data_IF_923402743143
#
_entry.id   IF_923402743143
#
_cell.length_a   1.000
_cell.length_b   1.000
_cell.length_c   1.000
_cell.angle_alpha   90.00
_cell.angle_beta   90.00
_cell.angle_gamma   90.00
#
_symmetry.space_group_name_H-M   'P 1'
#
loop_
_entity.id
_entity.type
_entity.pdbx_description
1 polymer ?
#
# COMPACT_ATOMS: atom_id res chain seq x y z
N UNK A 1 -27.14 -2.52 -21.18
CA UNK A 1 -27.04 -3.78 -20.76
C UNK A 1 -25.56 -3.91 -19.90
N UNK A 2 -25.05 -3.94 -18.43
CA UNK A 2 -24.23 -4.31 -17.33
C UNK A 2 -22.93 -3.03 -17.82
N UNK A 3 -23.35 -2.05 -16.87
CA UNK A 3 -22.51 -1.55 -15.80
C UNK A 3 -21.74 -2.02 -14.37
N UNK A 4 -22.05 -3.33 -14.74
CA UNK A 4 -21.72 -4.17 -13.71
C UNK A 4 -20.00 -4.30 -13.53
N UNK A 5 -19.51 -4.18 -14.59
CA UNK A 5 -17.72 -4.00 -14.93
C UNK A 5 -16.83 -2.96 -13.66
N UNK A 6 -17.48 -1.87 -13.94
CA UNK A 6 -16.51 -0.99 -12.83
C UNK A 6 -17.14 -1.22 -11.72
N UNK A 7 -18.21 -1.31 -11.27
CA UNK A 7 -18.58 -1.22 -10.07
C UNK A 7 -17.92 -2.87 -9.43
N UNK A 8 -17.83 -3.89 -10.10
CA UNK A 8 -17.30 -4.79 -9.57
C UNK A 8 -15.65 -4.95 -9.25
N UNK A 9 -14.78 -4.15 -10.41
CA UNK A 9 -13.52 -3.58 -9.95
C UNK A 9 -13.55 -2.83 -9.29
N UNK A 10 -13.85 -1.58 -8.54
CA UNK A 10 -14.06 -1.31 -7.07
C UNK A 10 -14.25 -2.22 -5.66
N UNK A 11 -14.88 -2.97 -5.58
CA UNK A 11 -15.86 -3.56 -4.77
C UNK A 11 -14.54 -4.70 -4.58
N UNK A 12 -13.81 -5.36 -5.72
CA UNK A 12 -12.77 -6.20 -5.62
C UNK A 12 -11.18 -4.96 -4.83
N UNK A 13 -11.72 -4.07 -5.35
CA UNK A 13 -10.04 -3.16 -5.14
C UNK A 13 -10.48 -2.82 -3.06
N UNK A 14 -11.60 -2.54 -3.01
CA UNK A 14 -12.05 -2.18 -1.89
C UNK A 14 -11.40 -3.41 -0.71
N UNK A 15 -12.00 -4.46 -1.19
CA UNK A 15 -11.83 -5.34 -0.75
C UNK A 15 -9.94 -6.04 -0.36
N UNK A 16 -9.13 -5.78 -1.49
CA UNK A 16 -7.68 -5.60 -1.42
C UNK A 16 -7.44 -4.76 -0.60
N UNK A 17 -7.89 -3.21 -0.19
CA UNK A 17 -7.36 -2.14 -0.34
C UNK A 17 -7.60 -2.84 1.87
N UNK A 18 -8.69 -3.44 2.10
CA UNK A 18 -9.36 -3.26 3.40
C UNK A 18 -8.21 -4.90 3.84
N UNK A 19 -7.73 -5.42 2.76
CA UNK A 19 -6.83 -6.41 3.73
C UNK A 19 -5.93 -6.13 4.04
N UNK A 20 -5.28 -5.18 3.08
CA UNK A 20 -3.78 -4.62 3.40
C UNK A 20 -3.88 -3.27 4.40
N UNK A 21 -4.97 -3.01 4.56
CA UNK A 21 -5.25 -2.20 6.01
C UNK A 21 -4.95 -2.97 7.31
N UNK A 22 -5.62 -4.38 7.34
CA UNK A 22 -5.77 -5.35 8.28
C UNK A 22 -4.15 -6.20 8.72
N UNK A 23 -3.41 -5.92 7.48
CA UNK A 23 -2.39 -6.63 7.88
C UNK A 23 -1.25 -5.85 8.04
N UNK A 24 -0.84 -4.23 7.37
CA UNK A 24 -0.05 -3.57 7.21
C UNK A 24 -0.01 -1.92 7.96
N UNK A 25 -1.81 -1.83 7.55
CA UNK A 25 -1.92 -0.15 7.83
C UNK A 25 -2.33 -0.68 9.46
N UNK A 26 -3.12 -0.94 9.88
CA UNK A 26 -3.46 -1.30 11.57
C UNK A 26 -2.23 -1.44 12.47
N UNK A 27 -1.41 -2.52 12.19
CA UNK A 27 -0.05 -2.54 13.02
C UNK A 27 0.81 -1.46 12.82
N UNK A 28 1.39 -0.64 11.58
CA UNK A 28 1.81 0.51 11.15
C UNK A 28 1.62 1.87 11.94
N UNK A 29 0.12 1.62 11.74
CA UNK A 29 -0.21 3.22 12.82
C UNK A 29 -0.06 2.61 14.87
N UNK A 30 -0.19 1.60 14.70
CA UNK A 30 -0.30 1.28 16.52
C UNK A 30 1.17 1.60 16.62
N UNK A 31 2.13 0.92 15.14
CA UNK A 31 3.47 1.11 16.04
C UNK A 31 3.89 2.70 15.69
N UNK A 32 3.36 3.65 14.99
CA UNK A 32 3.75 4.80 14.60
C UNK A 32 3.44 6.21 16.20
N UNK A 33 2.06 5.28 16.72
CA UNK A 33 1.59 5.80 17.96
C UNK A 33 2.87 5.99 19.03
N UNK A 34 3.88 4.97 18.80
CA UNK A 34 4.85 5.06 19.74
C UNK A 34 6.30 5.07 19.18
N UNK A 35 6.11 5.32 17.92
CA UNK A 35 7.71 5.93 16.92
C UNK A 35 7.21 6.92 16.69
N UNK A 36 7.82 8.01 17.36
CA UNK A 36 7.19 9.20 16.15
C UNK A 36 7.89 9.50 14.74
N UNK A 37 9.26 8.85 14.67
CA UNK A 37 9.87 8.53 13.51
C UNK A 37 9.66 7.69 12.31
N UNK A 38 8.47 6.50 13.01
CA UNK A 38 7.89 5.92 12.05
C UNK A 38 6.76 7.00 11.45
N UNK A 39 5.94 7.55 12.29
CA UNK A 39 4.83 8.14 12.23
C UNK A 39 5.36 9.10 10.31
N UNK A 40 6.41 9.84 10.80
CA UNK A 40 7.03 10.65 9.90
C UNK A 40 7.40 10.18 8.69
N UNK A 41 7.97 8.81 9.07
CA UNK A 41 8.18 8.06 7.35
C UNK A 41 6.95 7.26 6.54
N UNK A 42 5.72 7.47 7.71
CA UNK A 42 4.05 6.62 6.56
C UNK A 42 3.84 7.78 5.91
N UNK A 43 3.56 9.20 6.55
CA UNK A 43 3.46 10.37 6.17
C UNK A 43 4.28 10.43 4.75
N UNK A 44 5.63 10.38 4.69
CA UNK A 44 6.59 10.43 3.65
C UNK A 44 6.26 9.57 2.66
N UNK A 45 6.21 8.75 2.96
CA UNK A 45 5.48 6.99 1.89
C UNK A 45 4.12 7.38 1.57
N UNK A 46 2.82 8.00 2.07
CA UNK A 46 1.71 8.02 1.43
C UNK A 46 1.73 9.47 0.89
N UNK A 47 2.64 10.54 0.73
CA UNK A 47 2.73 11.49 -0.01
C UNK A 47 3.10 11.13 -1.11
N UNK A 48 4.18 10.38 -0.74
CA UNK A 48 4.95 9.65 -2.39
C UNK A 48 3.94 8.66 -3.02
N UNK A 49 3.14 8.04 -2.15
CA UNK A 49 1.84 7.45 -3.17
C UNK A 49 0.83 8.58 -4.39
N UNK A 50 0.82 9.23 -2.72
CA UNK A 50 -0.37 10.43 -4.15
C UNK A 50 0.45 10.68 -5.23
N UNK A 51 1.60 10.88 -5.16
CA UNK A 51 2.31 12.00 -6.26
C UNK A 51 2.62 11.45 -7.57
N UNK A 52 2.84 9.66 -7.14
CA UNK A 52 2.63 8.46 -7.86
C UNK A 52 1.69 8.68 -8.59
N UNK A 53 0.43 9.06 -7.90
CA UNK A 53 -0.78 8.68 -8.65
C UNK A 53 -1.31 9.74 -9.09
N UNK A 54 -1.11 11.04 -8.63
CA UNK A 54 -1.31 12.17 -9.51
C UNK A 54 -0.55 12.41 -10.68
N UNK A 55 0.64 11.84 -10.74
CA UNK A 55 1.85 12.66 -11.95
C UNK A 55 2.16 11.40 -12.55
N UNK A 56 2.22 10.14 -12.14
CA UNK A 56 2.90 8.74 -12.27
C UNK A 56 1.97 7.79 -13.38
N UNK A 57 0.70 8.08 -13.38
CA UNK A 57 0.15 6.61 -14.36
C UNK A 57 -0.99 7.94 -15.24
N UNK A 58 -0.76 7.49 -16.05
CA UNK A 58 -1.13 8.38 -17.50
C UNK A 58 -2.88 8.17 -17.30
N UNK A 59 -3.73 9.24 -17.71
CA UNK A 59 -5.35 8.61 -17.34
C UNK A 59 -5.76 8.49 -15.80
N UNK A 60 -5.04 9.11 -15.13
CA UNK A 60 -5.38 8.29 -13.58
C UNK A 60 -6.56 9.18 -13.01
N UNK A 61 -6.70 10.38 -13.03
CA UNK A 61 -8.14 11.00 -13.35
C UNK A 61 -9.58 10.56 -14.26
N UNK A 62 -9.18 9.50 -15.03
CA UNK A 62 -10.86 8.29 -15.25
C UNK A 62 -10.24 7.13 -14.44
N UNK A 63 -9.83 6.98 -13.55
CA UNK A 63 -9.84 5.57 -12.57
C UNK A 63 -10.04 5.91 -11.61
N UNK A 64 -11.16 5.42 -10.81
CA UNK A 64 -11.56 4.97 -8.97
C UNK A 64 -10.08 5.02 -8.71
N UNK A 65 -9.80 6.06 -7.31
CA UNK A 65 -8.69 6.19 -6.51
C UNK A 65 -8.69 4.34 -5.65
N UNK A 66 -9.69 3.74 -5.16
CA UNK A 66 -9.33 2.77 -4.97
C UNK A 66 -8.99 1.40 -5.78
N UNK A 67 -9.26 1.35 -7.58
CA UNK A 67 -9.00 0.94 -8.39
C UNK A 67 -7.35 1.51 -8.21
N UNK A 68 -6.77 1.95 -8.56
CA UNK A 68 -5.76 2.82 -8.94
C UNK A 68 -4.53 2.45 -7.56
N UNK A 69 -5.10 2.82 -6.48
CA UNK A 69 -4.54 2.25 -5.02
C UNK A 69 -3.90 0.82 -5.13
N UNK A 70 -5.29 -0.20 -5.28
CA UNK A 70 -5.14 -1.64 -5.20
C UNK A 70 -4.59 -2.14 -6.77
N UNK A 71 -4.30 -1.44 -7.75
CA UNK A 71 -3.21 -1.92 -8.55
C UNK A 71 -1.99 -1.70 -8.18
N UNK A 72 -1.27 -0.44 -7.21
CA UNK A 72 -0.43 -0.12 -6.93
C UNK A 72 0.45 -0.68 -5.91
N UNK A 73 -0.34 -1.30 -4.55
CA UNK A 73 -0.32 -1.75 -4.03
C UNK A 73 -0.28 -3.60 -4.22
N UNK A 74 -0.61 -3.98 -5.46
CA UNK A 74 -0.45 -5.65 -6.02
C UNK A 74 0.70 -5.46 -6.92
N UNK A 75 1.12 -4.36 -7.49
CA UNK A 75 2.26 -4.54 -8.60
C UNK A 75 3.61 -4.78 -7.89
N UNK A 76 3.63 -4.14 -6.12
CA UNK A 76 4.52 -3.91 -5.31
C UNK A 76 4.79 -5.23 -4.89
N UNK A 77 3.69 -6.01 -4.79
CA UNK A 77 3.69 -7.01 -4.17
C UNK A 77 4.16 -8.50 -5.31
N UNK A 78 3.50 -8.11 -6.61
CA UNK A 78 3.83 -9.43 -7.92
C UNK A 78 5.41 -9.11 -7.95
N UNK A 79 5.80 -8.06 -7.68
CA UNK A 79 7.29 -7.85 -8.26
C UNK A 79 8.24 -8.41 -6.83
N UNK A 80 8.12 -7.99 -5.69
CA UNK A 80 8.58 -9.17 -4.78
C UNK A 80 8.84 -10.86 -4.49
N UNK A 81 7.12 -10.97 -5.41
CA UNK A 81 7.10 -12.74 -5.45
C UNK A 81 7.84 -12.82 -6.76
N UNK A 82 8.35 -12.15 -7.72
CA UNK A 82 8.62 -12.96 -9.02
C UNK A 82 10.37 -12.49 -8.63
N UNK A 83 10.32 -11.81 -7.99
CA UNK A 83 11.93 -11.76 -7.30
C UNK A 83 12.59 -12.85 -6.28
N UNK A 84 11.20 -13.38 -5.60
CA UNK A 84 11.75 -14.39 -4.63
C UNK A 84 11.84 -15.92 -5.48
N UNK A 85 11.42 -15.73 -7.13
CA UNK A 85 11.65 -16.98 -7.94
C UNK A 85 12.54 -16.83 -8.55
N UNK A 86 13.12 -15.74 -8.82
CA UNK A 86 14.77 -15.64 -9.13
C UNK A 86 15.97 -16.61 -8.69
N UNK A 87 17.06 -16.76 -9.22
CA UNK A 87 18.16 -17.08 -8.79
C UNK A 87 18.67 -16.18 -7.72
N UNK A 88 18.75 -15.04 -7.64
CA UNK A 88 19.21 -13.94 -6.52
C UNK A 88 18.46 -13.30 -5.62
N UNK A 89 17.85 -14.11 -4.58
CA UNK A 89 16.58 -13.73 -4.08
C UNK A 89 17.34 -11.94 -3.42
N UNK A 90 15.91 -10.84 -3.04
CA UNK A 90 16.45 -10.22 -3.29
C UNK A 90 16.59 -9.13 -1.37
N UNK A 91 16.08 -10.22 -0.57
CA UNK A 91 15.84 -10.07 0.74
C UNK A 91 14.34 -9.64 1.02
N UNK A 92 14.01 -8.84 -0.02
CA UNK A 92 12.89 -7.88 0.36
C UNK A 92 11.74 -9.33 0.61
N UNK A 93 11.09 -8.67 1.32
CA UNK A 93 9.43 -9.21 2.33
C UNK A 93 8.33 -8.42 1.97
N UNK A 94 7.11 -9.17 1.18
CA UNK A 94 5.85 -8.69 1.33
C UNK A 94 5.06 -8.62 2.84
N UNK A 95 5.71 -9.35 3.74
CA UNK A 95 5.09 -9.20 4.66
C UNK A 95 4.97 -7.86 5.85
N UNK A 96 4.40 -7.96 6.67
CA UNK A 96 4.23 -6.64 7.39
C UNK A 96 5.48 -7.41 8.21
N UNK A 97 6.19 -6.37 9.33
CA UNK A 97 6.53 -6.60 10.25
C UNK A 97 6.06 -7.06 11.62
N UNK A 98 6.44 -7.74 12.00
CA UNK A 98 5.31 -8.52 13.79
C UNK A 98 5.46 -7.98 15.20
N UNK A 99 6.14 -6.84 15.18
CA UNK A 99 6.68 -6.41 16.53
C UNK A 99 7.04 -4.95 16.44
N UNK A 100 6.80 -3.96 17.46
CA UNK A 100 7.42 -2.84 17.43
C UNK A 100 8.56 -2.34 16.86
N UNK A 101 9.67 -3.13 17.09
CA UNK A 101 11.48 -2.86 16.77
C UNK A 101 11.33 -3.35 15.04
N UNK A 102 10.59 -4.05 14.78
CA UNK A 102 10.67 -4.29 13.46
C UNK A 102 10.17 -3.61 13.21
N UNK A 103 8.97 -2.73 13.26
CA UNK A 103 9.02 -1.74 12.60
C UNK A 103 9.54 -0.29 12.51
N UNK A 104 10.44 -0.14 13.92
CA UNK A 104 11.46 1.13 13.98
C UNK A 104 12.19 0.71 13.12
N UNK A 105 12.68 -0.23 12.34
CA UNK A 105 13.58 -0.85 11.45
C UNK A 105 12.89 -1.62 9.90
N UNK A 106 11.76 -0.79 9.56
CA UNK A 106 10.92 -1.59 8.57
C UNK A 106 11.44 -1.06 7.32
N UNK A 107 11.69 -1.65 6.11
CA UNK A 107 12.20 -1.85 4.78
C UNK A 107 11.08 -0.49 4.14
N UNK A 108 11.78 0.04 2.78
CA UNK A 108 10.94 1.12 2.27
C UNK A 108 9.38 0.31 1.94
N UNK A 109 9.47 -0.70 1.30
CA UNK A 109 8.32 -0.99 0.88
C UNK A 109 7.60 -1.58 2.07
N UNK A 110 7.70 -2.18 3.26
CA UNK A 110 6.61 -1.77 4.40
C UNK A 110 6.04 -0.68 4.59
N UNK A 111 6.71 0.07 5.12
CA UNK A 111 6.18 1.54 4.87
C UNK A 111 5.56 2.20 3.73
N UNK A 112 6.12 1.48 2.65
CA UNK A 112 4.93 2.15 1.27
C UNK A 112 3.45 0.91 1.19
N UNK A 113 3.53 -0.28 1.36
CA UNK A 113 2.49 -0.54 1.61
C UNK A 113 1.29 0.07 2.84
N UNK A 114 1.95 0.19 3.97
CA UNK A 114 1.65 0.95 4.82
C UNK A 114 1.08 2.55 4.70
N UNK A 115 1.75 3.31 3.74
CA UNK A 115 1.66 4.35 3.39
C UNK A 115 0.38 4.43 2.42
N UNK A 116 0.32 3.25 1.57
CA UNK A 116 -0.95 2.96 0.73
C UNK A 116 -1.97 3.35 1.41
N UNK A 117 -2.33 2.61 2.89
CA UNK A 117 -3.10 2.49 3.31
C UNK A 117 -3.84 3.72 4.17
N UNK A 118 -2.36 4.58 4.78
CA UNK A 118 -2.92 5.76 5.01
C UNK A 118 -3.56 6.65 4.62
N UNK A 119 -3.37 6.80 3.34
CA UNK A 119 -3.31 7.62 2.14
C UNK A 119 -5.06 7.33 1.45
N UNK A 120 -5.12 5.79 1.27
CA UNK A 120 -6.40 5.11 1.05
C UNK A 120 -7.33 5.96 2.25
N UNK A 121 -7.06 5.68 3.26
CA UNK A 121 -8.20 6.69 4.82
C UNK A 121 -8.40 8.00 4.44
N UNK A 122 -7.67 8.65 4.19
CA UNK A 122 -7.29 10.08 3.99
C UNK A 122 -8.42 10.72 2.97
N UNK A 123 -8.76 9.99 1.90
CA UNK A 123 -9.16 9.99 0.78
C UNK A 123 -10.64 9.26 0.78
N UNK A 124 -11.01 8.57 1.75
CA UNK A 124 -12.28 8.22 2.07
C UNK A 124 -12.88 8.67 3.10
N UNK A 125 -12.18 9.96 3.84
CA UNK A 125 -12.69 11.14 4.72
C UNK A 125 -12.94 12.40 4.38
#
# INVERSE_FOLDING_TARGET
MFLLGPALLEVSARKILNRLHKTHGVPALAAAAQLPALSAALDQHAAAVRDILEWGVEDAAKVPAPVLLAGYARGLLDQVREAATGAEGTGLTGAAPGDLGSWASADWLQLRLAGVCLHAARTTA
#
